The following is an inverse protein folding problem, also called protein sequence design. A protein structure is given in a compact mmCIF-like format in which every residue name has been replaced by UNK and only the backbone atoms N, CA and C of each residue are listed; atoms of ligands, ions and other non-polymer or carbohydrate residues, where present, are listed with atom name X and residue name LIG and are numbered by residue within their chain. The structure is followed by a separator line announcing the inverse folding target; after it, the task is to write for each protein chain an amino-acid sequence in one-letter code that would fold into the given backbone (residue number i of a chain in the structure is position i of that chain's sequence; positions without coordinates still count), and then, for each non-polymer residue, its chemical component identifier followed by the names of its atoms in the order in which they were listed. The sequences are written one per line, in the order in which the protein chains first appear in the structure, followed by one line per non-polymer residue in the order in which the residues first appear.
data_IF_432028381137
#
_entry.id   IF_432028381137
#
_cell.length_a   1.000
_cell.length_b   1.000
_cell.length_c   1.000
_cell.angle_alpha   90.00
_cell.angle_beta   90.00
_cell.angle_gamma   90.00
#
_symmetry.space_group_name_H-M   'P 1'
#
loop_
_entity.id
_entity.type
_entity.pdbx_description
1 polymer ?
#
# COMPACT_ATOMS: atom_id res chain seq x y z
N UNK A 1 -32.62 -42.10 104.59
CA UNK A 1 -34.06 -43.00 104.62
C UNK A 1 -34.42 -42.83 102.82
N UNK A 2 -34.43 -43.74 102.32
CA UNK A 2 -35.56 -45.02 102.52
C UNK A 2 -36.64 -44.44 100.88
N UNK A 3 -36.24 -43.95 100.08
CA UNK A 3 -36.82 -45.46 99.00
C UNK A 3 -37.27 -44.69 98.21
N UNK A 4 -37.98 -45.11 96.61
CA UNK A 4 -37.84 -46.99 96.38
C UNK A 4 -37.94 -46.46 94.85
N UNK A 5 -37.47 -47.83 93.86
CA UNK A 5 -37.61 -48.56 93.10
C UNK A 5 -38.54 -48.13 91.58
N UNK A 6 -38.08 -48.42 90.39
CA UNK A 6 -38.93 -49.38 89.22
C UNK A 6 -39.39 -48.62 88.43
N UNK A 7 -39.30 -48.64 86.99
CA UNK A 7 -38.84 -50.16 86.58
C UNK A 7 -37.84 -49.48 84.87
N UNK A 8 -37.51 -50.59 84.00
CA UNK A 8 -37.14 -50.50 83.05
C UNK A 8 -38.22 -50.53 81.53
N UNK A 9 -37.16 -50.39 80.76
CA UNK A 9 -37.20 -50.74 79.27
C UNK A 9 -37.93 -49.79 77.90
N UNK A 10 -36.82 -49.29 77.48
CA UNK A 10 -36.70 -49.47 75.73
C UNK A 10 -38.69 -49.19 75.02
N UNK A 11 -38.45 -47.68 73.92
CA UNK A 11 -38.17 -48.31 73.09
C UNK A 11 -38.05 -46.56 71.93
N UNK A 12 -37.92 -46.48 70.70
CA UNK A 12 -37.79 -45.60 69.55
C UNK A 12 -39.37 -45.34 69.42
N UNK A 13 -39.58 -43.68 68.84
CA UNK A 13 -38.85 -43.10 68.06
C UNK A 13 -39.67 -41.53 68.20
N UNK A 14 -39.18 -40.91 67.16
CA UNK A 14 -39.91 -39.12 66.72
C UNK A 14 -39.30 -38.26 66.79
N UNK A 15 -38.68 -37.46 66.01
CA UNK A 15 -38.70 -35.66 66.25
C UNK A 15 -39.85 -34.93 66.28
N UNK A 16 -39.09 -34.04 67.51
CA UNK A 16 -39.54 -32.55 66.99
C UNK A 16 -38.33 -31.75 67.31
N UNK A 17 -38.35 -30.57 66.46
CA UNK A 17 -37.76 -29.17 66.60
C UNK A 17 -37.11 -28.80 67.98
N UNK A 18 -36.01 -28.09 68.21
CA UNK A 18 -35.24 -26.98 68.97
C UNK A 18 -34.65 -26.07 67.55
N UNK A 19 -35.09 -24.88 68.32
CA UNK A 19 -35.39 -23.70 67.36
C UNK A 19 -33.71 -23.15 68.23
N UNK A 20 -32.68 -22.92 67.05
CA UNK A 20 -31.69 -22.11 66.78
C UNK A 20 -31.60 -20.75 67.15
N UNK A 21 -31.01 -20.23 68.08
CA UNK A 21 -30.84 -18.47 68.45
C UNK A 21 -30.55 -18.10 67.56
N UNK A 22 -31.02 -17.10 66.44
CA UNK A 22 -30.78 -16.10 65.42
C UNK A 22 -29.70 -15.46 66.09
N UNK A 23 -28.32 -15.56 65.84
CA UNK A 23 -27.07 -14.65 65.95
C UNK A 23 -27.28 -14.05 64.76
N UNK A 24 -28.26 -12.21 64.95
CA UNK A 24 -27.26 -11.55 64.44
C UNK A 24 -26.49 -10.81 64.19
N UNK A 25 -25.15 -11.98 63.67
CA UNK A 25 -23.99 -10.81 63.27
C UNK A 25 -24.48 -9.62 62.64
N UNK A 26 -24.27 -8.94 63.58
CA UNK A 26 -24.11 -7.31 62.58
C UNK A 26 -22.80 -7.17 61.75
N UNK A 27 -23.52 -7.31 60.19
CA UNK A 27 -22.62 -6.76 59.68
C UNK A 27 -22.05 -5.74 59.29
N UNK A 28 -21.35 -4.95 59.83
CA UNK A 28 -20.85 -3.59 59.30
C UNK A 28 -20.62 -3.32 57.89
N UNK A 29 -21.67 -2.90 57.18
CA UNK A 29 -21.79 -2.31 55.74
C UNK A 29 -20.71 -1.24 55.78
N UNK A 30 -19.29 -0.79 55.22
CA UNK A 30 -19.19 0.16 54.70
C UNK A 30 -18.93 0.46 53.28
N UNK A 31 -19.49 1.85 53.53
CA UNK A 31 -19.47 2.26 51.94
C UNK A 31 -18.38 3.22 51.41
N UNK A 32 -17.97 3.12 50.02
CA UNK A 32 -17.07 4.29 49.33
C UNK A 32 -17.74 5.37 49.84
N UNK A 33 -16.70 6.29 50.25
CA UNK A 33 -16.73 7.54 50.76
C UNK A 33 -16.91 8.66 49.53
N UNK A 34 -16.82 8.58 48.37
CA UNK A 34 -16.92 9.46 47.21
C UNK A 34 -18.92 9.21 46.49
N UNK A 35 -18.36 7.73 46.18
CA UNK A 35 -19.78 7.27 45.14
C UNK A 35 -21.01 6.89 46.50
N UNK A 36 -20.60 6.65 48.12
CA UNK A 36 -21.55 6.26 48.52
C UNK A 36 -21.79 4.49 48.68
N UNK A 37 -21.72 3.56 47.32
CA UNK A 37 -22.10 2.54 47.02
C UNK A 37 -21.25 1.91 48.22
N UNK A 38 -22.68 0.77 48.96
CA UNK A 38 -22.99 -0.11 49.47
C UNK A 38 -21.46 -1.52 49.40
N UNK A 39 -20.67 -1.94 50.41
CA UNK A 39 -19.84 -3.23 49.79
C UNK A 39 -19.30 -4.01 51.10
N UNK A 40 -19.22 -5.64 50.44
CA UNK A 40 -18.93 -6.74 51.47
C UNK A 40 -17.10 -6.38 51.51
N UNK A 41 -16.64 -6.34 53.36
CA UNK A 41 -15.44 -6.02 53.25
C UNK A 41 -14.11 -6.52 52.60
N UNK A 42 -13.64 -6.59 51.80
CA UNK A 42 -12.21 -7.78 51.26
C UNK A 42 -11.73 -7.64 51.87
N UNK A 43 -11.00 -8.64 53.04
CA UNK A 43 -10.40 -8.57 53.93
C UNK A 43 -9.01 -8.60 53.53
N UNK A 44 -8.37 -7.01 53.61
CA UNK A 44 -7.06 -7.24 53.88
C UNK A 44 -6.52 -6.03 52.42
N UNK A 45 -6.55 -4.76 52.71
CA UNK A 45 -5.39 -4.16 51.99
C UNK A 45 -5.73 -2.12 52.63
N UNK A 46 -4.41 -1.53 52.55
CA UNK A 46 -5.08 -0.70 53.21
C UNK A 46 -5.28 0.52 51.90
N UNK A 47 -5.35 0.60 50.59
CA UNK A 47 -5.35 1.34 49.87
C UNK A 47 -6.53 0.44 48.47
N UNK A 48 -8.24 -0.40 48.89
CA UNK A 48 -8.69 -0.36 47.99
C UNK A 48 -9.26 0.85 47.39
N UNK A 49 -9.57 1.38 46.55
CA UNK A 49 -10.08 2.35 45.41
C UNK A 49 -11.78 1.17 45.25
N UNK A 50 -12.77 2.36 45.14
CA UNK A 50 -13.95 1.67 44.59
C UNK A 50 -14.15 1.44 43.03
N UNK A 51 -14.47 0.30 43.26
CA UNK A 51 -14.67 -0.29 41.75
C UNK A 51 -15.30 0.64 40.60
N UNK A 52 -16.57 1.01 41.23
CA UNK A 52 -17.50 2.00 40.19
C UNK A 52 -16.96 3.34 40.34
N UNK A 53 -16.32 3.91 41.32
CA UNK A 53 -15.29 5.00 41.28
C UNK A 53 -14.19 5.00 39.98
N UNK A 54 -13.22 4.27 40.47
CA UNK A 54 -12.53 3.68 38.90
C UNK A 54 -12.82 2.92 37.95
N UNK A 55 -14.07 2.38 37.54
CA UNK A 55 -15.34 3.01 36.41
C UNK A 55 -15.26 4.22 35.98
N UNK A 56 -15.83 5.00 36.82
CA UNK A 56 -16.13 6.20 36.35
C UNK A 56 -14.73 7.20 35.80
N UNK A 57 -13.67 6.81 36.39
CA UNK A 57 -12.64 7.25 36.08
C UNK A 57 -11.73 6.92 34.89
N UNK A 58 -12.08 5.92 34.56
CA UNK A 58 -11.66 5.14 33.20
C UNK A 58 -12.74 5.66 32.08
N UNK A 59 -13.82 5.87 32.43
CA UNK A 59 -14.98 6.52 31.39
C UNK A 59 -14.10 7.90 31.19
N UNK A 60 -14.14 8.34 32.00
CA UNK A 60 -13.59 10.20 32.43
C UNK A 60 -11.84 10.14 31.36
N UNK A 61 -11.54 9.42 31.48
CA UNK A 61 -10.09 8.62 31.04
C UNK A 61 -10.73 8.96 29.29
N UNK A 62 -11.18 7.91 29.09
CA UNK A 62 -11.27 7.38 27.57
C UNK A 62 -12.54 8.70 26.77
N UNK A 63 -12.89 9.34 27.37
CA UNK A 63 -13.95 10.30 27.08
C UNK A 63 -12.89 11.78 26.88
N UNK A 64 -11.84 11.87 27.68
CA UNK A 64 -10.91 12.63 27.04
C UNK A 64 -10.02 12.29 25.90
N UNK A 65 -9.75 11.23 26.37
CA UNK A 65 -9.01 10.74 24.62
C UNK A 65 -9.66 10.98 23.36
N UNK A 66 -10.94 10.20 23.43
CA UNK A 66 -12.19 10.62 22.23
C UNK A 66 -12.48 11.80 21.98
N UNK A 67 -12.12 13.06 23.11
CA UNK A 67 -12.52 14.39 22.54
C UNK A 67 -10.61 14.90 21.55
N UNK A 68 -10.05 14.66 22.26
CA UNK A 68 -8.77 14.62 21.76
C UNK A 68 -8.83 14.61 20.06
N UNK A 69 -8.94 13.27 20.27
CA UNK A 69 -9.06 12.34 18.69
C UNK A 69 -10.10 13.30 17.80
N UNK A 70 -11.61 14.05 18.39
CA UNK A 70 -12.24 14.61 17.70
C UNK A 70 -12.10 16.24 17.31
N UNK A 71 -11.25 16.26 18.20
CA UNK A 71 -10.13 17.69 17.56
C UNK A 71 -9.18 17.52 16.57
N UNK A 72 -9.00 16.28 16.47
CA UNK A 72 -7.70 16.29 15.85
C UNK A 72 -8.37 15.83 14.42
N UNK A 73 -9.22 15.37 14.60
CA UNK A 73 -10.29 15.02 13.18
C UNK A 73 -10.70 16.37 12.65
N UNK A 74 -11.22 17.40 13.39
CA UNK A 74 -11.90 18.49 12.96
C UNK A 74 -10.66 19.55 12.50
N UNK A 75 -9.16 19.18 12.80
CA UNK A 75 -8.16 20.13 12.27
C UNK A 75 -7.93 19.29 10.92
N UNK A 76 -7.86 18.07 11.07
CA UNK A 76 -7.80 17.47 9.50
C UNK A 76 -8.61 17.94 8.45
N UNK A 77 -9.76 18.49 8.69
CA UNK A 77 -11.18 18.10 7.88
C UNK A 77 -10.90 19.65 7.52
N UNK A 78 -10.14 20.41 8.28
CA UNK A 78 -10.00 21.92 8.20
C UNK A 78 -8.85 21.84 7.07
N UNK A 79 -7.65 21.48 6.93
CA UNK A 79 -6.66 20.91 6.24
C UNK A 79 -7.27 20.48 4.56
N UNK A 80 -8.47 19.56 4.94
CA UNK A 80 -8.74 19.13 3.97
C UNK A 80 -9.84 20.21 2.79
N UNK A 81 -9.80 20.77 3.63
CA UNK A 81 -10.96 21.63 3.31
C UNK A 81 -9.84 23.27 2.52
N UNK A 82 -8.77 23.35 2.83
CA UNK A 82 -8.09 24.12 2.36
C UNK A 82 -7.58 23.53 1.01
N UNK A 83 -7.06 22.22 0.92
CA UNK A 83 -6.36 21.40 -0.42
C UNK A 83 -7.78 21.77 -1.05
N UNK A 84 -9.09 21.45 -0.89
CA UNK A 84 -10.12 21.22 -1.68
C UNK A 84 -10.28 22.73 -2.37
N UNK A 85 -9.66 23.79 -1.67
CA UNK A 85 -10.12 25.61 -1.99
C UNK A 85 -8.65 25.86 -2.97
N UNK A 86 -7.31 25.17 -2.23
CA UNK A 86 -6.43 25.33 -3.82
C UNK A 86 -6.63 24.37 -5.24
N UNK A 87 -6.96 23.66 -4.55
CA UNK A 87 -7.32 22.60 -5.62
C UNK A 87 -8.14 23.49 -6.44
N UNK A 88 -9.44 23.85 -6.62
CA UNK A 88 -10.37 24.57 -7.52
C UNK A 88 -9.63 25.63 -7.54
N UNK A 89 -9.13 26.58 -7.02
CA UNK A 89 -8.59 27.73 -7.53
C UNK A 89 -7.50 27.60 -8.36
N UNK A 90 -6.98 26.67 -8.27
CA UNK A 90 -5.64 26.38 -9.25
C UNK A 90 -6.47 25.55 -10.51
N UNK A 91 -7.42 25.20 -10.42
CA UNK A 91 -8.59 25.13 -11.93
C UNK A 91 -9.07 25.79 -12.43
N UNK A 92 -9.69 27.36 -11.98
CA UNK A 92 -9.85 27.90 -12.47
C UNK A 92 -9.08 29.41 -12.92
N UNK A 93 -7.48 29.01 -12.26
CA UNK A 93 -6.60 29.64 -13.34
C UNK A 93 -6.47 28.79 -14.15
N UNK A 94 -6.04 27.41 -14.85
CA UNK A 94 -5.82 26.58 -16.03
C UNK A 94 -7.05 27.20 -16.66
N UNK A 95 -8.25 27.09 -16.25
CA UNK A 95 -9.17 27.21 -17.37
C UNK A 95 -9.26 28.93 -17.91
N UNK A 96 -8.96 29.83 -17.06
CA UNK A 96 -8.66 31.12 -17.46
C UNK A 96 -7.08 31.05 -18.75
N UNK A 97 -6.03 30.54 -18.47
CA UNK A 97 -4.99 30.43 -19.51
C UNK A 97 -5.35 29.83 -20.82
N UNK A 98 -6.35 28.84 -21.13
CA UNK A 98 -6.88 27.71 -21.75
C UNK A 98 -8.49 28.69 -22.94
N UNK A 99 -8.60 30.23 -21.94
CA UNK A 99 -9.59 30.96 -22.89
C UNK A 99 -8.17 32.00 -23.60
N UNK A 100 -7.30 31.81 -23.53
CA UNK A 100 -6.61 33.29 -24.02
C UNK A 100 -5.59 32.70 -25.10
N UNK A 101 -5.92 31.80 -25.76
CA UNK A 101 -4.95 31.97 -27.10
C UNK A 101 -5.29 32.27 -28.40
N UNK A 102 -5.58 33.59 -28.77
CA UNK A 102 -5.87 34.22 -30.21
C UNK A 102 -4.45 33.43 -31.31
N UNK A 103 -4.94 33.55 -32.19
CA UNK A 103 -4.09 32.75 -33.14
C UNK A 103 -3.99 34.33 -33.96
N UNK A 104 -2.67 34.96 -34.15
CA UNK A 104 -2.57 36.25 -34.63
C UNK A 104 -1.09 35.90 -34.98
N UNK A 105 -0.21 36.35 -36.03
CA UNK A 105 1.27 36.28 -36.58
C UNK A 105 1.53 37.37 -36.57
N UNK A 106 2.92 37.70 -36.64
CA UNK A 106 4.14 39.05 -37.34
C UNK A 106 4.87 39.77 -36.70
N UNK A 107 5.60 40.06 -36.96
CA UNK A 107 6.57 40.93 -36.93
C UNK A 107 7.44 41.13 -35.24
N UNK A 108 9.66 41.23 -34.79
CA UNK A 108 9.34 42.26 -33.56
C UNK A 108 10.53 42.98 -34.55
N UNK A 109 10.23 44.18 -33.54
CA UNK A 109 11.19 45.03 -33.17
C UNK A 109 10.70 46.48 -32.27
N UNK A 110 12.00 47.07 -31.87
CA UNK A 110 12.27 47.29 -30.87
C UNK A 110 12.69 48.36 -29.66
N UNK A 111 12.65 47.97 -28.51
CA UNK A 111 13.20 49.03 -27.56
C UNK A 111 14.14 49.19 -26.51
N UNK A 112 15.32 49.67 -27.17
CA UNK A 112 16.57 50.05 -26.46
C UNK A 112 16.08 51.12 -25.34
N UNK A 113 16.63 51.16 -23.79
CA UNK A 113 16.88 51.86 -23.27
C UNK A 113 17.75 51.67 -21.77
N UNK A 114 18.99 52.05 -22.31
CA UNK A 114 19.52 52.34 -21.12
C UNK A 114 19.27 53.25 -19.48
N UNK A 115 19.73 52.47 -18.27
CA UNK A 115 19.85 53.59 -17.43
C UNK A 115 21.07 52.97 -16.27
N UNK A 116 21.83 53.50 -16.08
CA UNK A 116 23.49 53.36 -15.69
C UNK A 116 23.19 53.89 -13.76
N UNK A 117 24.40 52.80 -13.42
CA UNK A 117 24.66 53.47 -11.52
C UNK A 117 23.99 52.41 -10.55
N UNK A 118 24.66 51.81 -9.64
CA UNK A 118 26.02 51.76 -9.12
C UNK A 118 26.25 51.35 -8.13
N UNK A 119 26.38 50.37 -7.96
CA UNK A 119 27.36 49.56 -7.03
C UNK A 119 27.03 48.30 -6.41
N UNK A 120 27.99 47.59 -5.85
CA UNK A 120 28.36 46.12 -5.25
C UNK A 120 27.99 45.79 -3.73
N UNK A 121 27.77 44.19 -3.43
CA UNK A 121 27.66 43.43 -3.68
C UNK A 121 27.11 42.08 -2.65
N UNK A 122 27.04 40.92 -2.78
CA UNK A 122 27.18 40.03 -3.73
C UNK A 122 25.50 38.79 -3.31
N UNK A 123 24.38 38.62 -3.96
CA UNK A 123 23.67 37.83 -4.13
C UNK A 123 23.51 37.08 -5.73
N UNK A 124 24.07 35.51 -4.91
CA UNK A 124 24.27 34.65 -5.75
C UNK A 124 22.83 34.77 -7.32
N UNK A 125 23.40 35.12 -8.22
CA UNK A 125 22.76 35.21 -9.92
C UNK A 125 22.65 33.85 -10.12
N UNK A 126 21.74 33.36 -10.47
CA UNK A 126 20.96 32.04 -11.52
C UNK A 126 21.45 32.56 -12.56
N UNK A 127 22.66 31.97 -12.87
CA UNK A 127 23.07 31.19 -14.29
C UNK A 127 22.49 30.67 -15.23
N UNK A 128 21.77 31.31 -16.11
CA UNK A 128 21.44 30.65 -17.19
C UNK A 128 22.55 30.30 -18.30
N UNK A 129 22.45 28.62 -18.79
CA UNK A 129 23.25 28.19 -19.27
C UNK A 129 22.73 28.23 -20.83
N UNK A 130 23.35 28.75 -21.86
CA UNK A 130 23.36 28.55 -23.20
C UNK A 130 22.85 27.15 -23.90
N UNK A 131 21.88 26.91 -24.49
CA UNK A 131 21.37 25.53 -25.02
C UNK A 131 22.81 25.46 -25.80
N UNK A 132 22.93 24.04 -25.86
CA UNK A 132 24.06 23.53 -26.79
C UNK A 132 23.35 23.22 -28.09
N UNK A 133 23.79 24.14 -28.79
CA UNK A 133 23.44 23.83 -30.47
C UNK A 133 23.17 22.32 -30.93
N UNK A 134 21.55 22.30 -31.42
CA UNK A 134 21.49 20.68 -31.62
C UNK A 134 22.84 20.59 -33.26
N UNK A 135 23.23 20.17 -33.89
CA UNK A 135 24.49 19.20 -34.45
C UNK A 135 23.13 19.39 -36.20
N UNK A 136 23.35 20.08 -36.64
CA UNK A 136 22.16 19.89 -38.39
C UNK A 136 22.85 18.91 -38.38
N UNK A 137 21.44 18.01 -38.80
CA UNK A 137 21.66 16.87 -39.20
C UNK A 137 21.66 17.63 -40.98
N UNK A 138 22.61 16.79 -41.74
CA UNK A 138 22.39 17.11 -43.20
C UNK A 138 20.84 16.67 -44.23
N UNK A 139 20.97 17.81 -45.07
CA UNK A 139 19.63 17.59 -46.12
C UNK A 139 19.17 16.10 -45.98
N UNK A 140 18.05 15.66 -46.06
CA UNK A 140 17.42 14.53 -46.36
C UNK A 140 17.29 14.63 -47.97
N UNK A 141 17.62 13.03 -49.03
CA UNK A 141 17.54 13.31 -50.51
C UNK A 141 15.74 12.66 -50.65
N UNK A 142 15.52 13.58 -51.55
CA UNK A 142 14.19 13.76 -52.29
C UNK A 142 13.72 12.41 -52.14
N UNK A 143 12.44 12.16 -51.92
CA UNK A 143 11.55 11.05 -51.60
C UNK A 143 11.36 10.13 -53.50
N UNK A 144 11.79 9.09 -53.55
CA UNK A 144 11.58 8.59 -54.43
C UNK A 144 10.05 8.28 -54.78
N UNK A 145 9.30 8.60 -55.72
CA UNK A 145 7.94 8.65 -56.68
C UNK A 145 7.57 7.00 -56.17
N UNK A 146 6.00 7.49 -55.57
CA UNK A 146 4.73 5.90 -55.62
C UNK A 146 5.39 4.84 -55.10
N UNK A 147 5.54 4.12 -54.46
CA UNK A 147 5.38 2.64 -54.29
C UNK A 147 4.33 1.97 -54.75
N UNK A 148 4.17 1.07 -55.62
CA UNK A 148 2.67 0.27 -55.78
C UNK A 148 2.30 -0.47 -54.73
N UNK A 149 0.94 0.07 -54.19
CA UNK A 149 0.04 -0.68 -53.08
C UNK A 149 -0.29 -1.84 -53.34
N UNK A 150 0.27 -3.09 -53.30
CA UNK A 150 0.09 -4.52 -54.08
C UNK A 150 -0.12 -5.23 -52.61
N UNK A 151 -1.24 -5.86 -52.24
CA UNK A 151 -1.66 -6.53 -51.51
C UNK A 151 -0.99 -7.93 -51.17
N UNK A 152 -0.13 -8.25 -50.53
CA UNK A 152 0.53 -9.35 -49.99
C UNK A 152 -0.15 -10.31 -50.24
N UNK A 153 -1.16 -10.17 -49.83
CA UNK A 153 -2.42 -11.81 -49.44
C UNK A 153 -2.68 -12.20 -50.90
N UNK A 154 -2.85 -11.99 -52.30
CA UNK A 154 -3.51 -11.96 -52.95
C UNK A 154 -3.42 -13.40 -53.89
N UNK A 155 -2.20 -14.33 -53.14
CA UNK A 155 -1.70 -15.82 -53.25
C UNK A 155 -3.18 -16.57 -52.71
N UNK A 156 -3.96 -15.69 -52.03
CA UNK A 156 -5.00 -16.97 -51.19
C UNK A 156 -6.29 -16.77 -52.16
N UNK A 157 -6.70 -15.83 -52.94
CA UNK A 157 -7.48 -15.52 -53.64
C UNK A 157 -8.30 -16.01 -54.76
N UNK A 158 -6.83 -16.96 -55.20
CA UNK A 158 -7.52 -18.30 -56.40
C UNK A 158 -7.65 -19.43 -56.37
N UNK A 159 -8.19 -19.72 -54.96
CA UNK A 159 -8.82 -21.36 -54.87
C UNK A 159 -10.21 -21.42 -54.50
N UNK A 160 -11.04 -20.67 -55.02
CA UNK A 160 -12.46 -20.48 -55.45
C UNK A 160 -12.70 -20.09 -57.26
N UNK A 161 -12.52 -20.78 -58.03
CA UNK A 161 -12.84 -21.05 -59.52
C UNK A 161 -12.38 -22.27 -60.07
N UNK A 162 -13.38 -23.71 -60.16
CA UNK A 162 -13.02 -24.18 -60.79
C UNK A 162 -14.26 -25.33 -60.66
N UNK A 163 -15.80 -24.68 -61.31
CA UNK A 163 -16.31 -25.65 -62.33
C UNK A 163 -17.46 -24.68 -62.87
N UNK A 164 -17.64 -24.54 -64.02
CA UNK A 164 -18.49 -24.41 -64.81
C UNK A 164 -19.20 -25.67 -65.11
N UNK A 165 -20.96 -25.67 -64.79
CA UNK A 165 -21.53 -26.24 -66.09
C UNK A 165 -23.22 -26.00 -65.54
N UNK A 166 -23.74 -25.74 -66.52
CA UNK A 166 -25.14 -26.05 -66.89
C UNK A 166 -26.53 -25.77 -66.14
N UNK A 167 -27.21 -25.27 -66.35
CA UNK A 167 -28.79 -25.08 -65.99
C UNK A 167 -29.73 -26.06 -66.28
N UNK A 168 -30.58 -26.35 -64.90
CA UNK A 168 -31.91 -27.09 -65.45
C UNK A 168 -32.91 -26.34 -63.90
N UNK A 169 -33.96 -26.41 -64.43
CA UNK A 169 -35.00 -26.08 -64.05
C UNK A 169 -35.95 -26.65 -62.66
N UNK A 170 -36.21 -25.55 -61.46
CA UNK A 170 -37.46 -26.10 -60.51
C UNK A 170 -38.13 -27.27 -59.64
N UNK A 171 -38.12 -27.46 -58.98
CA UNK A 171 -38.98 -27.60 -57.63
C UNK A 171 -38.91 -27.89 -56.49
N UNK A 172 -39.31 -27.45 -55.56
CA UNK A 172 -38.79 -27.81 -53.99
C UNK A 172 -39.20 -29.10 -53.12
N UNK A 173 -38.63 -29.89 -52.61
CA UNK A 173 -39.09 -30.75 -51.60
C UNK A 173 -38.43 -29.97 -49.87
N UNK A 174 -39.14 -29.57 -49.44
CA UNK A 174 -38.82 -29.58 -47.77
C UNK A 174 -38.33 -30.80 -46.96
N UNK A 175 -36.96 -30.44 -46.35
CA UNK A 175 -36.44 -31.05 -44.89
C UNK A 175 -35.81 -30.22 -44.34
N UNK A 176 -36.66 -30.06 -42.64
CA UNK A 176 -35.77 -28.62 -41.67
C UNK A 176 -34.54 -29.45 -41.43
N UNK A 177 -33.91 -28.21 -41.70
CA UNK A 177 -31.92 -28.61 -41.13
C UNK A 177 -32.04 -28.02 -40.20
N UNK A 178 -32.07 -29.05 -38.80
CA UNK A 178 -31.70 -28.15 -37.37
C UNK A 178 -30.69 -27.44 -37.88
N UNK A 179 -30.53 -26.13 -37.07
CA UNK A 179 -29.54 -25.24 -37.31
C UNK A 179 -28.71 -26.15 -36.32
N UNK A 180 -27.84 -26.07 -36.62
CA UNK A 180 -26.25 -26.77 -35.89
C UNK A 180 -25.22 -25.03 -35.61
N UNK A 181 -25.69 -24.63 -34.44
CA UNK A 181 -25.12 -23.21 -34.56
C UNK A 181 -23.45 -23.80 -34.04
N UNK A 182 -22.97 -22.17 -35.41
CA UNK A 182 -21.67 -22.28 -35.86
C UNK A 182 -20.80 -22.60 -34.02
N UNK A 183 -19.66 -23.11 -34.05
CA UNK A 183 -18.78 -22.50 -33.24
C UNK A 183 -18.24 -21.84 -32.75
N UNK A 184 -18.77 -20.26 -32.38
CA UNK A 184 -18.58 -18.60 -32.17
C UNK A 184 -17.17 -19.54 -31.81
N UNK A 185 -15.99 -19.08 -32.42
CA UNK A 185 -14.75 -18.98 -31.85
C UNK A 185 -14.39 -17.96 -30.74
N UNK A 186 -14.64 -18.11 -29.56
CA UNK A 186 -14.14 -17.45 -28.78
C UNK A 186 -13.03 -16.88 -28.97
N UNK A 187 -12.30 -15.96 -29.67
CA UNK A 187 -10.92 -15.45 -29.24
C UNK A 187 -11.20 -14.91 -27.80
N UNK A 188 -10.78 -15.92 -26.63
CA UNK A 188 -10.25 -14.96 -25.78
C UNK A 188 -9.17 -14.50 -26.29
N UNK A 189 -9.29 -13.26 -26.27
CA UNK A 189 -7.45 -12.78 -26.38
C UNK A 189 -6.84 -12.81 -24.91
N UNK A 190 -6.43 -14.07 -25.02
CA UNK A 190 -5.55 -14.85 -24.30
C UNK A 190 -4.20 -13.05 -23.96
N UNK A 191 -4.62 -11.96 -23.47
CA UNK A 191 -4.01 -11.25 -23.09
C UNK A 191 -2.80 -12.22 -21.94
N UNK A 192 -1.41 -11.67 -22.24
CA UNK A 192 -0.72 -12.30 -21.54
C UNK A 192 -0.30 -11.75 -20.17
N UNK A 193 -1.43 -11.54 -19.77
CA UNK A 193 -1.51 -10.92 -18.23
C UNK A 193 -0.20 -10.83 -17.39
N UNK A 194 0.62 -9.69 -16.79
CA UNK A 194 1.92 -10.44 -16.67
C UNK A 194 1.73 -10.30 -15.10
N UNK A 195 2.46 -11.34 -14.74
CA UNK A 195 3.03 -12.02 -13.52
C UNK A 195 3.64 -10.47 -12.69
N UNK A 196 3.48 -10.52 -11.35
CA UNK A 196 3.63 -9.66 -10.49
C UNK A 196 4.54 -10.31 -9.00
N UNK A 197 5.70 -10.02 -8.71
CA UNK A 197 6.28 -10.95 -7.56
C UNK A 197 6.45 -9.41 -7.01
N UNK A 198 5.96 -9.20 -5.53
CA UNK A 198 6.78 -8.21 -4.56
C UNK A 198 7.89 -9.30 -3.66
N UNK A 199 9.00 -8.69 -3.30
CA UNK A 199 10.16 -9.37 -2.70
C UNK A 199 10.62 -8.38 -1.73
N UNK A 200 10.51 -9.18 -0.18
CA UNK A 200 11.15 -8.18 0.34
C UNK A 200 11.46 -8.78 2.13
N UNK A 201 11.84 -7.71 2.60
CA UNK A 201 12.74 -8.06 4.18
C UNK A 201 11.36 -8.29 5.30
N UNK A 202 11.43 -8.46 6.56
CA UNK A 202 10.49 -8.60 7.34
C UNK A 202 9.42 -7.57 7.31
N UNK A 203 9.59 -6.88 6.56
CA UNK A 203 8.65 -5.49 6.70
C UNK A 203 7.06 -5.48 5.35
N UNK A 204 7.02 -7.08 4.52
CA UNK A 204 6.18 -7.30 3.58
C UNK A 204 5.42 -8.21 4.80
N UNK A 205 5.53 -9.07 5.69
CA UNK A 205 4.78 -9.68 6.49
C UNK A 205 3.67 -8.82 6.81
N UNK A 206 2.12 -9.73 6.62
CA UNK A 206 0.97 -9.62 6.78
C UNK A 206 0.20 -8.64 5.29
N UNK A 207 1.36 -8.35 3.93
CA UNK A 207 0.83 -7.33 3.68
C UNK A 207 0.13 -8.35 2.13
N UNK A 208 0.03 -9.40 1.76
CA UNK A 208 -0.41 -10.06 1.11
C UNK A 208 -2.10 -10.10 0.98
N UNK A 209 -2.74 -9.66 1.54
CA UNK A 209 -4.20 -9.14 1.25
C UNK A 209 -4.67 -8.19 0.41
N UNK A 210 -3.69 -7.56 0.65
CA UNK A 210 -4.21 -6.23 -0.16
C UNK A 210 -3.75 -6.80 -1.74
N UNK A 211 -2.50 -7.18 -1.89
CA UNK A 211 -1.49 -7.35 -3.01
C UNK A 211 -2.07 -8.56 -3.58
N UNK A 212 -2.33 -9.57 -3.20
CA UNK A 212 -2.54 -10.91 -3.99
C UNK A 212 -4.25 -10.92 -4.54
N UNK A 213 -4.96 -10.29 -3.27
CA UNK A 213 -6.79 -10.65 -3.29
C UNK A 213 -7.36 -10.39 -4.32
N UNK A 214 -6.83 -9.52 -5.82
CA UNK A 214 -7.07 -8.64 -6.66
C UNK A 214 -6.37 -10.21 -7.98
N UNK A 215 -5.46 -10.76 -7.63
CA UNK A 215 -4.77 -11.99 -8.43
C UNK A 215 -4.18 -13.00 -8.21
N UNK A 216 -4.64 -13.58 -7.28
CA UNK A 216 -3.89 -14.89 -6.49
C UNK A 216 -3.16 -15.86 -7.19
N UNK A 217 -3.40 -15.86 -8.48
CA UNK A 217 -2.55 -16.94 -9.51
C UNK A 217 -1.41 -15.96 -10.24
N UNK A 218 -1.73 -14.61 -10.12
CA UNK A 218 -0.35 -13.68 -10.79
C UNK A 218 0.41 -12.82 -9.93
N UNK A 219 -0.06 -12.71 -8.83
CA UNK A 219 0.38 -11.79 -7.94
C UNK A 219 0.90 -12.51 -6.53
N UNK A 220 1.93 -12.45 -6.44
CA UNK A 220 3.09 -13.18 -5.17
C UNK A 220 3.75 -12.18 -4.53
N UNK A 221 4.08 -12.19 -3.34
CA UNK A 221 4.41 -12.09 -1.91
C UNK A 221 5.66 -12.61 -1.39
N UNK A 222 6.43 -12.23 -1.74
CA UNK A 222 7.80 -13.49 -1.21
C UNK A 222 8.50 -12.46 0.14
N UNK A 223 7.80 -12.97 1.21
CA UNK A 223 8.74 -12.20 2.80
C UNK A 223 9.86 -13.28 2.69
N UNK A 224 10.53 -12.38 3.13
CA UNK A 224 12.38 -12.96 3.78
C UNK A 224 12.38 -12.53 4.99
N UNK A 225 11.80 -12.51 6.13
CA UNK A 225 12.41 -12.24 7.37
C UNK A 225 13.92 -12.20 7.66
N UNK A 226 14.02 -11.34 7.75
CA UNK A 226 16.04 -10.71 8.45
C UNK A 226 16.92 -11.22 7.15
N UNK A 227 16.04 -11.59 5.76
CA UNK A 227 16.67 -11.49 4.46
C UNK A 227 17.75 -9.85 4.88
N UNK A 228 18.91 -10.19 4.30
CA UNK A 228 19.82 -8.93 3.66
C UNK A 228 18.85 -8.70 1.84
N UNK A 229 19.49 -7.22 1.51
CA UNK A 229 19.19 -7.13 -0.69
C UNK A 229 20.04 -7.71 -0.85
N UNK A 230 21.30 -8.70 -0.52
CA UNK A 230 21.74 -9.45 -0.95
C UNK A 230 21.18 -11.07 -1.13
N UNK A 231 21.03 -11.59 -0.04
CA UNK A 231 20.08 -12.51 0.44
C UNK A 231 18.55 -12.77 -0.78
N UNK A 232 18.11 -11.55 -0.74
CA UNK A 232 17.10 -11.18 -1.58
C UNK A 232 17.22 -11.63 -3.37
N UNK A 233 18.60 -11.61 -3.51
CA UNK A 233 18.95 -10.99 -4.79
C UNK A 233 19.15 -12.75 -5.06
N UNK A 234 19.52 -14.11 -4.54
CA UNK A 234 19.59 -15.25 -4.33
C UNK A 234 18.14 -15.96 -5.10
N UNK A 235 17.19 -15.23 -4.40
CA UNK A 235 16.06 -15.90 -4.25
C UNK A 235 15.27 -15.37 -5.48
N UNK A 236 15.31 -14.20 -5.85
CA UNK A 236 14.81 -13.31 -7.08
C UNK A 236 15.09 -14.82 -8.69
N UNK A 237 16.17 -15.49 -8.68
CA UNK A 237 15.97 -16.00 -9.54
C UNK A 237 15.86 -17.39 -9.81
N UNK A 238 14.83 -17.97 -8.52
CA UNK A 238 14.09 -19.14 -8.76
C UNK A 238 12.51 -18.61 -8.83
N UNK A 239 12.26 -17.53 -8.27
CA UNK A 239 10.93 -16.94 -8.44
C UNK A 239 10.68 -16.77 -9.56
N UNK A 240 11.26 -16.08 -10.74
CA UNK A 240 11.17 -15.68 -12.40
C UNK A 240 11.54 -16.77 -13.16
N UNK A 241 10.33 -17.51 -13.72
CA UNK A 241 9.97 -18.64 -14.73
C UNK A 241 10.50 -18.20 -15.75
N UNK A 242 10.81 -18.87 -16.48
CA UNK A 242 11.42 -18.75 -17.86
C UNK A 242 10.36 -18.75 -19.03
N UNK A 243 8.93 -18.87 -18.23
CA UNK A 243 7.59 -18.78 -19.21
C UNK A 243 7.13 -17.41 -18.73
N UNK A 244 7.80 -16.67 -17.80
CA UNK A 244 7.01 -15.69 -16.92
C UNK A 244 7.11 -14.35 -18.31
N UNK A 245 6.23 -14.15 -18.69
CA UNK A 245 5.95 -12.73 -19.87
C UNK A 245 6.22 -11.51 -19.30
N UNK A 246 7.52 -11.15 -19.49
CA UNK A 246 7.75 -9.85 -18.73
C UNK A 246 7.11 -9.47 -17.22
N UNK A 247 7.41 -10.05 -16.28
CA UNK A 247 7.67 -10.40 -15.23
C UNK A 247 7.30 -8.51 -14.57
N UNK A 248 6.31 -8.14 -13.52
CA UNK A 248 6.91 -7.11 -12.73
C UNK A 248 7.44 -7.57 -11.19
N UNK A 249 8.43 -7.03 -11.12
CA UNK A 249 9.30 -7.35 -10.01
C UNK A 249 9.05 -5.76 -9.22
N UNK A 250 8.76 -5.95 -7.59
CA UNK A 250 8.39 -5.10 -6.71
C UNK A 250 9.58 -5.30 -5.70
N UNK A 251 10.41 -4.67 -5.05
CA UNK A 251 11.85 -4.85 -4.20
C UNK A 251 11.49 -4.02 -2.83
N UNK A 252 10.89 -4.55 -1.62
CA UNK A 252 10.27 -3.96 -0.09
C UNK A 252 12.24 -4.44 0.32
N UNK A 253 13.39 -3.54 0.43
CA UNK A 253 14.06 -4.30 1.08
C UNK A 253 15.37 -3.52 1.56
N UNK A 254 15.95 -3.92 3.01
CA UNK A 254 17.01 -3.21 3.68
C UNK A 254 16.71 -2.28 4.52
N UNK A 255 15.28 -2.31 5.22
CA UNK A 255 14.56 -1.93 6.17
C UNK A 255 15.51 -2.85 7.69
N UNK A 256 15.86 -3.84 7.22
CA UNK A 256 16.03 -4.88 8.27
C UNK A 256 17.66 -4.66 8.83
N UNK A 257 18.05 -3.85 8.04
CA UNK A 257 19.34 -3.95 7.62
C UNK A 257 20.17 -2.57 8.14
N UNK A 258 19.39 -1.05 8.29
CA UNK A 258 19.38 0.46 8.35
C UNK A 258 20.23 0.40 9.40
N UNK A 259 19.78 -0.06 10.33
CA UNK A 259 19.97 -0.04 11.91
C UNK A 259 21.36 -0.63 12.18
N UNK A 260 21.58 -1.90 11.12
CA UNK A 260 22.64 -2.78 11.60
C UNK A 260 24.34 -2.17 10.56
N UNK A 261 23.93 -1.64 9.86
CA UNK A 261 24.84 -2.10 8.52
C UNK A 261 24.93 -0.50 8.05
N UNK A 262 26.69 -0.07 7.21
CA UNK A 262 26.87 0.79 7.10
C UNK A 262 26.03 1.32 5.67
N UNK A 263 25.66 2.12 5.61
CA UNK A 263 24.85 2.71 3.68
C UNK A 263 25.78 1.98 2.99
N UNK A 264 27.26 2.50 2.94
CA UNK A 264 28.14 1.93 1.94
C UNK A 264 27.91 0.53 1.48
N UNK A 265 27.69 -0.25 2.60
CA UNK A 265 27.76 -1.51 2.41
C UNK A 265 25.71 -2.17 2.03
N UNK A 266 25.27 -0.98 2.57
CA UNK A 266 23.84 -1.66 1.53
C UNK A 266 23.42 -1.16 0.10
N UNK A 267 24.43 -0.33 -0.26
CA UNK A 267 24.20 0.82 -1.37
C UNK A 267 25.02 -0.23 -2.34
N UNK A 268 25.81 -1.22 -2.22
CA UNK A 268 26.61 -2.07 -2.91
C UNK A 268 25.60 -3.50 -3.36
N UNK A 269 25.18 -3.81 -1.71
CA UNK A 269 24.02 -4.59 -2.26
C UNK A 269 22.86 -4.79 -3.16
N UNK A 270 22.34 -3.38 -2.74
CA UNK A 270 21.40 -2.90 -4.33
C UNK A 270 21.87 -3.03 -5.33
N UNK A 271 23.30 -2.31 -5.61
CA UNK A 271 24.02 -2.38 -6.50
C UNK A 271 23.98 -3.73 -7.31
N UNK A 272 24.53 -4.57 -6.82
CA UNK A 272 24.93 -6.39 -7.22
C UNK A 272 23.33 -7.14 -7.55
N UNK A 273 22.28 -6.50 -6.50
CA UNK A 273 20.71 -7.05 -7.22
C UNK A 273 20.70 -6.12 -8.52
N UNK A 274 20.67 -4.66 -8.73
CA UNK A 274 20.27 -4.07 -9.85
C UNK A 274 21.38 -5.25 -11.00
N UNK A 275 22.51 -5.14 -11.05
CA UNK A 275 23.04 -6.18 -11.74
C UNK A 275 22.75 -7.10 -12.25
N UNK A 276 22.33 -8.20 -11.59
CA UNK A 276 21.82 -9.72 -11.61
C UNK A 276 20.28 -9.34 -12.50
N UNK A 277 19.40 -8.16 -12.00
CA UNK A 277 18.45 -8.11 -12.98
C UNK A 277 17.91 -7.81 -14.14
N UNK A 278 19.44 -7.03 -14.54
CA UNK A 278 19.75 -6.34 -15.60
C UNK A 278 19.61 -7.63 -16.91
N UNK A 279 18.85 -7.10 -17.95
CA UNK A 279 18.47 -8.30 -19.24
C UNK A 279 17.54 -9.42 -18.26
N UNK A 280 17.04 -9.27 -17.21
CA UNK A 280 15.74 -10.21 -16.90
C UNK A 280 14.80 -10.50 -17.71
N UNK A 281 14.53 -9.21 -18.46
CA UNK A 281 13.38 -9.28 -19.25
C UNK A 281 12.09 -8.45 -18.27
N UNK A 282 12.29 -8.58 -17.01
CA UNK A 282 11.66 -7.81 -15.69
C UNK A 282 11.57 -6.44 -15.65
N UNK A 283 10.41 -5.77 -15.06
CA UNK A 283 10.22 -4.66 -14.94
C UNK A 283 10.57 -4.63 -13.61
N UNK A 284 11.40 -3.67 -12.53
CA UNK A 284 11.78 -3.37 -11.98
C UNK A 284 11.67 -2.20 -11.34
N UNK A 285 11.17 -2.15 -9.54
CA UNK A 285 10.63 -1.24 -8.93
C UNK A 285 11.36 -1.06 -7.86
N UNK A 286 12.63 -0.73 -7.26
CA UNK A 286 12.97 -0.84 -6.02
C UNK A 286 11.85 0.67 -5.02
N UNK A 287 11.58 -0.29 -3.98
CA UNK A 287 10.53 0.87 -2.95
C UNK A 287 11.38 1.29 -2.54
N UNK A 288 11.41 2.99 -1.23
CA UNK A 288 12.15 3.17 -0.59
C UNK A 288 12.27 2.25 0.40
N UNK A 289 13.30 2.12 1.26
CA UNK A 289 14.20 1.41 2.56
C UNK A 289 13.17 2.32 3.74
N UNK A 290 12.64 1.68 4.58
CA UNK A 290 11.71 2.07 5.22
C UNK A 290 12.36 2.62 6.75
N UNK A 291 12.56 3.85 7.68
CA UNK A 291 13.35 3.87 8.68
C UNK A 291 13.07 3.17 10.16
N UNK A 292 13.18 1.87 10.23
CA UNK A 292 12.87 0.62 11.25
C UNK A 292 14.31 1.10 12.11
N UNK A 293 13.81 1.21 13.22
CA UNK A 293 15.34 0.92 14.24
C UNK A 293 15.90 2.41 14.82
N UNK A 294 14.79 3.65 14.80
CA UNK A 294 14.97 4.45 15.40
C UNK A 294 15.65 5.71 14.15
N UNK A 295 16.14 6.67 15.28
CA UNK A 295 16.97 7.71 14.64
C UNK A 295 18.03 7.71 13.96
N UNK A 296 18.94 6.54 14.36
CA UNK A 296 20.08 6.37 13.17
C UNK A 296 19.91 5.63 11.98
N UNK A 297 18.76 5.01 12.00
CA UNK A 297 18.50 3.79 10.82
C UNK A 297 17.64 4.93 10.39
N UNK A 298 17.14 5.79 10.08
CA UNK A 298 15.71 6.85 9.64
C UNK A 298 17.54 7.76 9.13
N UNK A 299 18.00 8.07 9.40
CA UNK A 299 19.79 8.71 9.10
C UNK A 299 20.01 7.75 7.82
N UNK A 300 20.10 6.78 8.22
CA UNK A 300 20.67 5.63 7.12
C UNK A 300 19.61 5.80 5.97
N UNK A 301 18.59 5.38 6.14
CA UNK A 301 17.20 5.41 5.08
C UNK A 301 17.19 6.77 4.16
N UNK A 302 17.45 7.85 5.02
CA UNK A 302 17.10 9.31 4.08
C UNK A 302 18.21 9.15 3.21
N UNK A 303 19.33 8.75 3.50
CA UNK A 303 20.93 8.77 3.18
C UNK A 303 20.63 7.03 1.45
N UNK A 304 20.25 6.53 1.66
CA UNK A 304 20.10 5.19 1.42
C UNK A 304 19.03 5.75 0.03
N UNK A 305 17.97 5.83 0.38
CA UNK A 305 16.86 6.57 -0.36
C UNK A 305 16.82 7.87 -1.42
N UNK A 306 17.78 8.52 -0.92
CA UNK A 306 18.30 9.81 -1.78
C UNK A 306 19.13 9.53 -2.47
N UNK A 307 20.14 8.42 -2.25
CA UNK A 307 20.88 7.55 -3.43
C UNK A 307 20.08 6.92 -4.67
N UNK A 308 19.36 5.75 -4.08
CA UNK A 308 18.94 4.93 -4.52
C UNK A 308 17.51 5.46 -5.42
N UNK A 309 16.88 6.54 -5.29
CA UNK A 309 16.50 7.09 -6.55
C UNK A 309 16.97 7.81 -7.64
N UNK A 310 18.10 8.71 -6.87
CA UNK A 310 19.09 8.70 -8.08
C UNK A 310 19.80 7.40 -9.25
N UNK A 311 20.45 6.26 -8.23
CA UNK A 311 20.66 5.12 -8.84
C UNK A 311 19.42 5.10 -9.57
N UNK A 312 18.09 4.47 -9.43
CA UNK A 312 17.56 3.90 -10.38
C UNK A 312 17.40 4.54 -11.57
N UNK A 313 17.10 5.75 -12.13
CA UNK A 313 16.88 6.93 -12.54
C UNK A 313 17.93 6.62 -13.23
N UNK A 314 19.49 7.17 -13.03
CA UNK A 314 20.53 6.35 -13.94
C UNK A 314 20.53 5.08 -14.79
N UNK A 315 19.82 4.07 -13.72
CA UNK A 315 20.06 2.78 -14.40
C UNK A 315 18.33 2.46 -14.71
N UNK A 316 17.63 2.76 -15.42
CA UNK A 316 15.95 2.52 -15.66
C UNK A 316 15.78 1.08 -15.29
N UNK A 317 15.70 1.84 -13.85
CA UNK A 317 14.59 0.89 -12.57
C UNK A 317 13.50 2.15 -12.38
N UNK A 318 12.73 1.54 -11.83
CA UNK A 318 11.32 2.35 -11.23
C UNK A 318 12.18 2.22 -9.67
N UNK A 319 11.56 3.63 -9.41
CA UNK A 319 11.99 4.04 -7.90
C UNK A 319 10.46 4.55 -7.36
N UNK A 320 10.25 3.89 -6.16
CA UNK A 320 8.74 3.59 -5.37
C UNK A 320 8.73 4.39 -3.55
N UNK A 321 9.05 5.90 -4.01
CA UNK A 321 9.26 6.55 -2.88
C UNK A 321 7.48 6.87 -2.15
N UNK A 322 7.80 6.20 -0.65
CA UNK A 322 6.75 5.78 0.14
C UNK A 322 7.22 5.87 1.68
N UNK A 323 8.37 6.18 1.76
CA UNK A 323 9.27 5.84 3.06
C UNK A 323 8.71 7.23 3.84
N UNK A 324 8.60 7.80 3.60
CA UNK A 324 8.58 9.44 4.62
C UNK A 324 7.21 8.77 5.17
N UNK A 325 6.08 8.84 4.52
CA UNK A 325 4.57 7.92 5.64
C UNK A 325 5.05 7.32 6.63
N UNK A 326 6.12 6.01 6.76
CA UNK A 326 5.95 5.80 7.93
C UNK A 326 6.87 6.25 9.27
N UNK A 327 7.21 7.73 9.12
CA UNK A 327 7.54 8.58 9.77
C UNK A 327 6.38 9.01 11.17
N UNK A 328 5.61 9.17 10.26
CA UNK A 328 4.35 9.61 11.00
C UNK A 328 3.71 8.62 12.13
N UNK A 329 3.51 9.33 13.58
CA UNK A 329 3.02 8.00 14.74
C UNK A 329 1.63 7.46 14.18
N UNK A 330 1.79 6.30 14.91
CA UNK A 330 0.91 5.23 14.64
C UNK A 330 0.95 4.33 13.69
N UNK A 331 2.12 4.38 12.69
CA UNK A 331 2.34 3.61 11.83
C UNK A 331 3.86 2.48 11.83
N UNK A 332 4.34 3.30 12.47
CA UNK A 332 5.19 2.24 13.59
C UNK A 332 4.84 1.27 14.59
N UNK A 333 5.31 0.32 14.97
CA UNK A 333 5.18 -0.32 16.39
C UNK A 333 5.46 0.26 17.15
N UNK A 334 5.19 0.15 18.37
CA UNK A 334 5.77 0.81 20.09
C UNK A 334 7.32 0.81 20.22
N UNK A 335 8.15 -0.62 19.62
CA UNK A 335 8.96 -0.58 19.84
C UNK A 335 10.10 -0.23 18.98
N UNK A 336 9.31 0.31 17.62
CA UNK A 336 10.11 0.85 16.70
C UNK A 336 10.63 -0.05 15.70
N UNK A 337 10.77 -1.25 15.85
CA UNK A 337 11.21 -2.48 15.44
C UNK A 337 10.61 -2.88 14.29
N UNK A 338 9.45 -2.79 13.85
CA UNK A 338 8.43 -2.72 12.72
C UNK A 338 7.24 -2.03 12.47
N UNK A 339 6.52 -1.86 11.31
CA UNK A 339 5.03 -1.98 11.31
C UNK A 339 4.65 -2.26 12.76
N UNK A 340 3.28 -0.98 12.65
CA UNK A 340 2.29 -1.26 13.40
C UNK A 340 1.10 -2.35 12.50
N UNK A 341 0.05 -2.84 12.98
CA UNK A 341 -1.05 -3.38 12.15
C UNK A 341 -1.50 -2.38 11.15
N UNK A 342 -1.39 -1.28 11.64
CA UNK A 342 -2.05 -0.23 10.82
C UNK A 342 -1.03 0.33 9.81
N UNK A 343 0.20 0.44 9.73
CA UNK A 343 1.63 0.60 8.81
C UNK A 343 1.37 -0.10 7.87
N UNK A 344 1.48 -1.87 8.31
CA UNK A 344 1.28 -2.92 7.12
C UNK A 344 0.21 -2.99 6.34
N UNK A 345 -1.05 -2.53 6.99
CA UNK A 345 -2.23 -2.31 6.07
C UNK A 345 -1.84 -0.95 4.80
N UNK A 346 -1.14 -0.31 5.45
CA UNK A 346 -0.51 0.99 4.17
C UNK A 346 -0.23 0.62 3.50
N UNK A 347 0.68 0.27 3.94
CA UNK A 347 1.66 -0.45 2.97
C UNK A 347 1.29 -1.52 2.03
N UNK A 348 0.80 -2.79 2.51
CA UNK A 348 -0.47 -3.32 1.46
C UNK A 348 -1.08 -2.65 0.69
N UNK A 349 -1.23 -1.54 0.61
CA UNK A 349 -2.65 -0.42 -0.16
C UNK A 349 -1.59 -0.20 -1.36
N UNK A 350 -0.81 0.84 -0.56
CA UNK A 350 0.55 1.46 -1.73
C UNK A 350 1.06 0.53 -2.58
N UNK A 351 1.46 -0.59 -2.10
CA UNK A 351 2.03 -1.61 -2.98
C UNK A 351 1.34 -1.87 -3.93
N UNK A 352 0.03 -2.21 -3.79
CA UNK A 352 -1.56 -2.62 -4.88
C UNK A 352 -1.26 -1.96 -5.75
N UNK A 353 -2.12 0.13 -5.02
CA UNK A 353 -1.84 0.96 -6.01
C UNK A 353 -0.94 0.87 -7.00
N UNK A 354 0.41 0.87 -6.48
CA UNK A 354 1.50 0.82 -7.63
C UNK A 354 1.64 -0.23 -8.56
N UNK A 355 1.32 -1.56 -8.47
CA UNK A 355 1.07 -2.33 -9.17
C UNK A 355 -0.35 -2.32 -9.66
N UNK A 356 -1.19 -2.03 -9.69
CA UNK A 356 -2.72 -1.11 -10.28
C UNK A 356 -2.37 -0.20 -11.77
N UNK A 357 -1.47 0.40 -11.32
CA UNK A 357 -0.90 1.61 -11.72
C UNK A 357 0.24 1.27 -13.02
N UNK A 358 0.70 0.02 -12.62
CA UNK A 358 1.95 -0.61 -13.76
C UNK A 358 1.53 -1.53 -14.66
N UNK A 359 0.02 -1.40 -14.19
CA UNK A 359 -0.51 -2.96 -15.30
C UNK A 359 -1.37 -2.63 -15.98
N UNK A 360 -2.19 -1.39 -15.89
CA UNK A 360 -2.79 -0.44 -16.62
C UNK A 360 -2.03 0.79 -17.21
#
# INVERSE_FOLDING_TARGET
MVSTRHGALCRRSVHTQTEYPLKNAAVQVTGCRECQSLFLPSAGGRDAACVRCEQVDDLIRMVAELKEEVERLRAIRECEREIDWWSNSLQGLKERYRGETPQMGVEPLPCRRQAEGGDLGVEEEWKQVPARHRRRCPPLPTPPSQVPLQNRFEALENERSTATEEEVESVPRRIPRVRRSTPRIRTASTKNERRVIVVGDSVLRGTEGPICRPDPTRREVCCLPGARVRDIAKKVKRLVRPTDYYPLLVFQAGSDEVAKRSPKAIKRDFRDLGRQLRGSGAQVVFASVLPIGGMEAERCAVRINSWLRDWCDRHNFGFFDHGKVYATPGLMAPDGMGLSRRGVRILGQELAGLIDRALN
#
